data_IF_260415080387
#
_entry.id   IF_260415080387
#
_cell.length_a   1.000
_cell.length_b   1.000
_cell.length_c   1.000
_cell.angle_alpha   90.00
_cell.angle_beta   90.00
_cell.angle_gamma   90.00
#
_symmetry.space_group_name_H-M   'P 1'
#
loop_
_entity.id
_entity.type
_entity.pdbx_description
1 polymer ?
#
# COMPACT_ATOMS: atom_id res chain seq x y z
N UNK A 1 13.56 -14.87 -8.41
CA UNK A 1 12.49 -15.26 -8.93
C UNK A 1 11.48 -14.98 -8.03
N UNK A 2 10.70 -14.11 -8.71
CA UNK A 2 9.37 -13.89 -8.63
C UNK A 2 8.18 -15.46 -8.96
N UNK A 3 8.09 -15.73 -7.46
CA UNK A 3 7.34 -16.57 -7.70
C UNK A 3 5.73 -15.92 -7.88
N UNK A 4 4.65 -16.43 -8.65
CA UNK A 4 3.61 -16.35 -9.00
C UNK A 4 2.96 -16.20 -7.98
N UNK A 5 2.04 -15.42 -7.33
CA UNK A 5 1.67 -14.91 -6.69
C UNK A 5 -0.03 -16.49 -7.09
N UNK A 6 0.08 -17.40 -5.39
CA UNK A 6 -0.88 -18.79 -5.34
C UNK A 6 -1.97 -18.41 -5.31
N UNK A 7 -2.66 -17.73 -6.20
CA UNK A 7 -3.95 -17.51 -6.54
C UNK A 7 -5.22 -18.41 -6.52
N UNK A 8 -4.84 -19.80 -6.26
CA UNK A 8 -5.66 -20.97 -6.28
C UNK A 8 -6.17 -21.49 -4.60
N UNK A 9 -5.33 -20.84 -3.97
CA UNK A 9 -5.54 -21.24 -2.75
C UNK A 9 -4.86 -19.88 -1.46
N UNK A 10 -6.22 -19.62 -1.27
CA UNK A 10 -6.49 -18.69 -0.13
C UNK A 10 -5.93 -18.44 0.69
N UNK A 11 -5.34 -19.74 1.63
CA UNK A 11 -4.56 -19.45 2.75
C UNK A 11 -3.05 -19.55 2.20
N UNK A 12 -2.33 -20.09 0.99
CA UNK A 12 -1.27 -19.16 0.60
C UNK A 12 -1.13 -18.03 0.10
N UNK A 13 -2.10 -17.66 -0.47
CA UNK A 13 -1.70 -16.66 -1.24
C UNK A 13 -2.21 -15.11 0.17
N UNK A 14 -2.95 -15.51 1.14
CA UNK A 14 -2.74 -14.69 2.42
C UNK A 14 -1.28 -14.70 2.97
N UNK A 15 -0.90 -15.70 2.96
CA UNK A 15 0.73 -15.97 3.38
C UNK A 15 1.97 -15.14 2.06
N UNK A 16 1.52 -15.50 1.23
CA UNK A 16 2.10 -14.45 0.38
C UNK A 16 1.95 -13.02 0.10
N UNK A 17 0.58 -12.64 0.49
CA UNK A 17 0.41 -11.38 0.74
C UNK A 17 1.31 -10.31 1.63
N UNK A 18 1.33 -11.40 3.34
CA UNK A 18 2.04 -10.77 4.34
C UNK A 18 3.31 -10.76 4.03
N UNK A 19 4.12 -11.28 3.34
CA UNK A 19 5.41 -11.51 2.84
C UNK A 19 6.04 -10.95 1.60
N UNK A 20 5.25 -10.53 0.78
CA UNK A 20 5.80 -10.05 -0.54
C UNK A 20 4.77 -8.81 -0.44
N UNK A 21 4.03 -8.48 0.40
CA UNK A 21 3.53 -6.90 0.23
C UNK A 21 3.47 -6.25 1.43
N UNK A 22 3.03 -6.48 2.48
CA UNK A 22 3.28 -5.72 3.92
C UNK A 22 4.24 -5.95 4.64
N UNK A 23 5.35 -6.91 4.29
CA UNK A 23 6.51 -6.67 5.14
C UNK A 23 7.71 -5.64 3.94
N UNK A 24 6.72 -5.61 3.06
CA UNK A 24 7.85 -4.41 1.96
C UNK A 24 7.34 -3.28 2.27
N UNK A 25 5.78 -2.92 2.21
CA UNK A 25 5.48 -2.16 2.44
C UNK A 25 5.77 -1.20 4.09
N UNK A 26 6.49 -1.61 4.91
CA UNK A 26 6.56 -1.32 6.04
C UNK A 26 7.69 -0.48 6.26
N UNK A 27 8.86 -1.13 4.85
CA UNK A 27 10.14 -0.48 4.87
C UNK A 27 10.07 0.41 4.00
N UNK A 28 9.40 0.07 2.81
CA UNK A 28 9.03 1.24 1.69
C UNK A 28 8.74 2.41 2.41
N UNK A 29 7.26 2.33 2.91
CA UNK A 29 6.89 3.73 3.81
C UNK A 29 7.83 4.48 4.75
N UNK A 30 8.66 3.32 5.27
CA UNK A 30 9.95 4.29 6.72
C UNK A 30 10.83 4.85 5.75
N UNK A 31 10.78 4.19 4.60
CA UNK A 31 12.16 4.71 3.33
C UNK A 31 11.76 6.27 3.05
N UNK A 32 10.88 6.03 2.33
CA UNK A 32 9.89 6.95 1.58
C UNK A 32 9.68 8.62 2.44
N UNK A 33 9.17 8.36 4.02
CA UNK A 33 9.31 9.78 5.08
C UNK A 33 10.65 10.38 4.77
N UNK A 34 11.60 9.39 5.40
CA UNK A 34 12.99 9.93 5.42
C UNK A 34 13.62 10.91 4.47
N UNK A 35 13.20 10.14 3.15
CA UNK A 35 13.78 10.35 1.82
C UNK A 35 12.74 11.92 1.39
N UNK A 36 11.19 11.87 1.57
CA UNK A 36 10.89 12.66 1.46
C UNK A 36 11.10 14.16 1.65
N UNK A 37 11.18 13.83 3.34
CA UNK A 37 11.57 14.87 4.07
C UNK A 37 12.84 15.31 3.59
N UNK A 38 13.93 15.42 3.26
CA UNK A 38 15.20 15.67 3.26
C UNK A 38 15.38 16.09 1.61
N UNK A 39 14.27 16.28 0.71
CA UNK A 39 13.93 16.53 -0.61
C UNK A 39 13.22 17.77 -0.40
N UNK A 40 12.46 18.32 0.47
CA UNK A 40 11.75 18.88 0.83
C UNK A 40 12.37 20.04 1.48
N UNK A 41 13.09 19.35 2.61
CA UNK A 41 13.70 20.47 2.99
C UNK A 41 15.44 20.76 2.58
N UNK A 42 15.91 20.41 1.76
CA UNK A 42 16.99 20.81 0.68
C UNK A 42 16.25 21.61 -0.52
N UNK A 43 15.31 21.34 -1.17
CA UNK A 43 14.42 22.05 -1.62
C UNK A 43 13.49 22.84 -1.50
N UNK A 44 13.81 23.10 -0.56
CA UNK A 44 11.94 24.09 -0.16
C UNK A 44 12.21 25.13 -0.48
N UNK A 45 13.27 26.08 -1.43
CA UNK A 45 12.95 27.15 -2.26
C UNK A 45 12.21 26.76 -4.03
N UNK A 46 12.56 25.58 -4.13
CA UNK A 46 12.54 25.25 -5.52
C UNK A 46 11.32 25.12 -5.88
N UNK A 47 10.83 25.64 -7.23
CA UNK A 47 9.89 25.55 -7.89
C UNK A 47 9.36 23.82 -8.41
N UNK A 48 8.51 23.35 -7.36
CA UNK A 48 8.36 21.96 -7.96
C UNK A 48 8.52 21.04 -6.63
N UNK A 49 9.00 21.24 -5.76
CA UNK A 49 9.45 20.38 -4.54
C UNK A 49 7.57 19.97 -4.24
N UNK A 50 7.58 18.39 -4.07
CA UNK A 50 6.54 18.38 -3.78
C UNK A 50 6.34 18.35 -2.21
N UNK A 51 5.69 19.79 -1.65
CA UNK A 51 5.38 19.92 -0.93
C UNK A 51 4.19 19.34 -0.05
N UNK A 52 4.49 18.57 1.47
CA UNK A 52 3.41 18.13 2.05
C UNK A 52 3.72 16.55 1.92
N UNK A 53 4.82 15.98 1.10
CA UNK A 53 4.32 14.61 0.50
C UNK A 53 5.30 14.06 1.92
N UNK A 54 6.08 14.12 2.83
CA UNK A 54 6.55 13.60 4.07
C UNK A 54 5.25 13.40 5.28
N UNK A 55 4.41 14.57 5.57
CA UNK A 55 3.47 14.65 6.11
C UNK A 55 2.33 13.33 5.75
N UNK A 56 2.17 13.29 4.27
CA UNK A 56 0.99 12.21 3.51
C UNK A 56 1.76 10.76 4.04
N UNK A 57 2.91 10.64 3.27
CA UNK A 57 3.81 9.24 3.84
C UNK A 57 3.88 8.91 4.99
N UNK A 58 3.60 10.02 6.37
CA UNK A 58 4.06 9.75 7.65
C UNK A 58 2.42 9.26 8.27
N UNK A 59 1.83 10.27 7.43
CA UNK A 59 -0.01 9.71 7.93
C UNK A 59 0.09 8.28 7.45
N UNK A 60 0.22 7.81 5.87
CA UNK A 60 0.05 6.55 5.43
C UNK A 60 0.46 5.77 6.01
N UNK A 61 1.94 5.73 6.58
CA UNK A 61 2.75 4.74 7.47
C UNK A 61 1.44 4.35 8.54
N UNK A 62 1.06 5.01 9.29
CA UNK A 62 -0.19 5.08 10.53
C UNK A 62 -1.14 4.03 9.86
N UNK A 63 -1.97 4.79 9.01
CA UNK A 63 -2.82 3.91 8.45
C UNK A 63 -3.03 2.73 8.07
N UNK A 64 -1.78 1.78 6.97
CA UNK A 64 -1.24 1.39 6.38
C UNK A 64 -0.97 0.01 7.16
N UNK A 65 -0.10 0.55 8.77
CA UNK A 65 0.38 -0.57 9.85
C UNK A 65 -1.08 -0.43 10.32
N UNK A 66 -2.58 0.06 10.63
CA UNK A 66 -3.28 -0.40 11.32
C UNK A 66 -4.33 -1.62 10.30
N UNK A 67 -4.46 -0.88 9.24
CA UNK A 67 -4.98 -1.90 8.03
C UNK A 67 -4.62 -3.04 7.74
N UNK A 68 -3.01 -3.34 7.71
CA UNK A 68 -2.43 -4.27 7.61
C UNK A 68 -2.64 -5.42 8.71
N UNK A 69 -2.69 -4.99 9.95
CA UNK A 69 -2.36 -5.35 11.85
C UNK A 69 -4.37 -6.27 11.37
N UNK A 70 -4.90 -5.58 11.20
CA UNK A 70 -6.56 -5.91 11.33
C UNK A 70 -6.57 -7.25 9.99
N UNK A 71 -5.61 -6.79 9.71
CA UNK A 71 -5.83 -8.54 7.91
C UNK A 71 -4.66 -9.65 9.13
N UNK A 72 -3.93 -9.46 9.56
CA UNK A 72 -2.58 -10.16 10.01
C UNK A 72 -3.37 -10.78 11.25
N UNK A 73 -4.14 -10.16 11.69
CA UNK A 73 -4.51 -10.60 13.04
C UNK A 73 -6.03 -11.20 13.02
N UNK A 74 -7.03 -10.65 12.50
CA UNK A 74 -8.11 -11.04 12.70
C UNK A 74 -8.92 -11.67 10.79
N UNK A 75 -8.51 -11.10 9.87
CA UNK A 75 -8.98 -11.46 8.65
C UNK A 75 -8.44 -12.82 8.17
N UNK A 76 -7.19 -12.38 7.84
CA UNK A 76 -6.42 -13.84 7.36
C UNK A 76 -6.50 -15.17 8.25
N UNK A 77 -6.27 -14.93 9.70
CA UNK A 77 -6.56 -16.29 10.39
C UNK A 77 -7.70 -16.68 10.03
N UNK A 78 -8.99 -15.99 9.76
CA UNK A 78 -10.11 -16.40 9.99
C UNK A 78 -10.27 -16.94 8.15
N UNK A 79 -10.15 -16.38 7.17
CA UNK A 79 -9.56 -16.78 5.67
C UNK A 79 -8.79 -18.19 5.45
N UNK A 80 -7.89 -18.59 6.39
CA UNK A 80 -7.16 -19.41 6.58
C UNK A 80 -7.91 -20.83 7.34
N UNK A 81 -8.90 -20.61 7.90
CA UNK A 81 -9.82 -21.74 8.65
C UNK A 81 -10.21 -21.78 7.68
N UNK A 82 -10.91 -21.21 6.61
CA UNK A 82 -12.17 -21.84 5.53
C UNK A 82 -13.21 -20.76 5.47
N UNK A 83 -13.20 -19.55 6.14
CA UNK A 83 -14.23 -18.27 6.40
C UNK A 83 -14.91 -18.52 7.62
N UNK A 84 -15.70 -18.13 7.91
CA UNK A 84 -17.16 -18.17 8.76
C UNK A 84 -18.02 -17.30 9.07
N UNK A 85 -19.05 -17.19 9.71
CA UNK A 85 -20.39 -17.04 9.70
C UNK A 85 -19.94 -14.98 10.46
N UNK A 86 -19.90 -14.02 9.65
CA UNK A 86 -19.65 -12.91 10.24
C UNK A 86 -18.44 -12.13 9.51
N UNK A 87 -17.77 -13.21 8.64
CA UNK A 87 -16.54 -12.48 7.70
C UNK A 87 -16.84 -11.52 7.09
N UNK A 88 -17.87 -11.40 6.69
CA UNK A 88 -18.50 -10.10 5.90
C UNK A 88 -17.97 -8.82 6.33
N UNK A 89 -17.88 -8.36 7.52
CA UNK A 89 -17.68 -7.47 7.99
C UNK A 89 -16.51 -6.76 8.28
N UNK A 90 -15.81 -7.57 8.74
CA UNK A 90 -13.85 -7.23 8.32
C UNK A 90 -13.72 -6.63 6.79
N UNK A 91 -14.45 -7.75 5.84
CA UNK A 91 -14.30 -7.77 4.58
C UNK A 91 -14.65 -6.18 3.83
N UNK A 92 -15.72 -5.76 4.69
CA UNK A 92 -16.22 -4.64 4.30
C UNK A 92 -15.49 -3.56 4.78
N UNK A 93 -14.53 -3.58 5.88
CA UNK A 93 -13.97 -2.76 6.56
C UNK A 93 -12.60 -2.46 6.35
N UNK A 94 -12.11 -3.61 5.43
CA UNK A 94 -10.77 -4.03 4.68
C UNK A 94 -10.88 -2.99 3.40
N UNK A 95 -12.02 -3.47 2.89
CA UNK A 95 -12.67 -2.17 1.91
C UNK A 95 -12.65 -1.00 1.79
N UNK A 96 -13.35 -0.51 2.95
CA UNK A 96 -13.64 0.77 2.67
C UNK A 96 -11.82 1.15 3.53
N UNK A 97 -11.04 0.94 4.04
CA UNK A 97 -9.56 1.32 4.21
C UNK A 97 -8.82 1.47 3.20
N UNK A 98 -9.00 -0.16 1.90
CA UNK A 98 -8.40 0.49 0.65
C UNK A 98 -8.90 1.48 0.10
N UNK A 99 -10.31 2.03 -0.04
CA UNK A 99 -10.55 2.84 -0.97
C UNK A 99 -9.82 4.56 -0.24
N UNK A 100 -9.76 4.37 0.59
CA UNK A 100 -8.81 4.88 1.79
C UNK A 100 -7.24 5.22 0.67
N UNK A 101 -6.58 4.32 1.11
CA UNK A 101 -5.73 4.08 0.27
C UNK A 101 -5.57 3.99 -0.97
N UNK A 102 -6.04 4.50 -1.78
CA UNK A 102 -6.43 4.55 -3.23
C UNK A 102 -6.62 6.31 -3.22
N UNK A 103 -7.16 6.86 -1.96
CA UNK A 103 -7.20 8.49 -2.25
C UNK A 103 -5.65 8.54 -1.83
N UNK A 104 -5.13 8.33 -1.33
CA UNK A 104 -3.50 8.47 -1.09
C UNK A 104 -2.59 8.58 -2.08
N UNK A 105 -2.74 7.19 -2.71
CA UNK A 105 -2.13 7.06 -3.69
C UNK A 105 -2.61 8.43 -4.49
N UNK A 106 -3.48 8.50 -4.96
CA UNK A 106 -4.07 9.61 -5.66
C UNK A 106 -3.16 11.39 -5.48
N UNK A 107 -3.00 11.37 -4.17
CA UNK A 107 -2.44 12.65 -3.50
C UNK A 107 -1.10 12.31 -3.87
N UNK A 108 -0.46 11.08 -3.56
CA UNK A 108 1.29 11.20 -4.22
C UNK A 108 0.96 11.86 -5.80
N UNK A 109 0.10 11.22 -5.92
CA UNK A 109 0.68 11.81 -8.15
C UNK A 109 0.42 12.91 -8.50
N UNK A 110 -0.77 13.34 -7.78
CA UNK A 110 -1.08 14.86 -7.51
C UNK A 110 0.67 15.30 -7.11
N UNK A 111 0.89 15.56 -5.93
CA UNK A 111 1.70 15.97 -5.23
C UNK A 111 3.23 16.12 -6.48
N UNK A 112 3.44 14.75 -6.80
CA UNK A 112 4.31 14.31 -7.47
C UNK A 112 4.51 15.13 -8.90
N UNK A 113 3.69 15.57 -9.61
CA UNK A 113 3.23 14.89 -10.91
C UNK A 113 3.53 13.85 -11.86
N UNK A 114 2.90 12.56 -11.14
CA UNK A 114 3.12 11.37 -11.42
C UNK A 114 4.39 11.16 -11.43
N UNK A 115 4.84 11.70 -9.99
CA UNK A 115 6.17 10.93 -10.24
C UNK A 115 7.22 11.70 -11.20
N UNK A 116 6.98 12.46 -12.02
CA UNK A 116 7.83 12.94 -12.83
C UNK A 116 8.24 14.01 -12.34
N UNK A 117 9.97 14.34 -12.22
CA UNK A 117 10.71 14.82 -11.54
C UNK A 117 10.91 16.37 -12.43
N UNK A 118 11.08 17.49 -11.93
CA UNK A 118 11.66 18.65 -13.08
C UNK A 118 13.16 18.51 -13.16
N UNK A 119 13.08 19.24 -14.46
CA UNK A 119 14.27 19.33 -15.32
C UNK A 119 15.49 19.54 -14.27
N UNK A 120 16.72 18.96 -13.91
CA UNK A 120 17.81 19.40 -12.96
C UNK A 120 17.21 19.35 -11.57
N UNK A 121 16.47 18.09 -11.54
CA UNK A 121 16.03 17.55 -10.23
C UNK A 121 17.46 16.33 -9.58
N UNK A 122 17.69 16.76 -8.67
CA UNK A 122 19.02 15.77 -7.85
C UNK A 122 18.70 14.54 -7.50
N UNK A 123 20.00 13.77 -7.74
CA UNK A 123 19.21 12.69 -7.71
C UNK A 123 18.83 11.55 -6.35
N UNK A 124 18.35 12.54 -5.36
CA UNK A 124 18.26 11.69 -3.93
C UNK A 124 16.61 12.03 -4.29
N UNK A 125 16.02 13.53 -5.25
CA UNK A 125 14.58 13.60 -5.56
C UNK A 125 14.28 12.79 -7.21
N UNK A 126 14.87 12.07 -7.90
CA UNK A 126 14.94 11.43 -8.72
C UNK A 126 14.39 9.80 -7.83
N UNK A 127 15.32 9.65 -6.73
CA UNK A 127 15.27 8.24 -6.46
C UNK A 127 14.00 8.34 -5.32
N UNK A 128 13.87 9.57 -5.03
CA UNK A 128 12.34 9.45 -4.20
C UNK A 128 11.49 9.37 -5.39
N UNK A 129 11.32 9.59 -6.48
CA UNK A 129 10.04 9.28 -7.52
C UNK A 129 10.07 8.34 -8.21
N UNK A 130 11.74 7.19 -7.99
CA UNK A 130 11.08 6.01 -8.88
C UNK A 130 10.85 5.28 -7.23
N UNK A 131 11.05 5.29 -6.04
CA UNK A 131 10.54 4.45 -5.04
C UNK A 131 9.45 4.61 -4.78
N UNK A 132 8.47 5.92 -4.77
CA UNK A 132 7.35 5.60 -4.73
C UNK A 132 6.56 5.25 -5.99
N UNK A 133 7.28 4.76 -7.21
CA UNK A 133 6.76 4.63 -8.00
C UNK A 133 6.73 2.89 -8.20
N UNK A 134 7.32 2.37 -7.62
CA UNK A 134 7.47 1.09 -6.66
C UNK A 134 6.62 0.86 -5.69
N UNK A 135 6.61 1.39 -4.96
CA UNK A 135 5.20 2.04 -3.70
C UNK A 135 4.00 1.82 -4.16
N UNK A 136 3.43 2.66 -5.47
CA UNK A 136 2.67 2.74 -5.67
C UNK A 136 1.88 1.49 -6.53
N UNK A 137 3.14 0.97 -7.25
CA UNK A 137 2.70 -0.60 -8.49
C UNK A 137 2.31 -1.38 -7.05
N UNK A 138 3.26 -1.63 -6.59
CA UNK A 138 3.31 -3.09 -5.29
C UNK A 138 1.79 -2.93 -4.05
N UNK A 139 1.36 -1.36 -3.98
CA UNK A 139 0.37 -0.88 -3.14
C UNK A 139 -1.25 -1.05 -4.50
N UNK A 140 -1.11 -1.14 -5.74
CA UNK A 140 -1.74 -1.02 -6.10
C UNK A 140 -2.12 -2.22 -6.62
N UNK A 141 -1.03 -3.24 -6.83
CA UNK A 141 -1.37 -4.76 -7.30
C UNK A 141 -1.63 -5.48 -5.68
N UNK A 142 -0.93 -4.91 -4.87
CA UNK A 142 -1.91 -5.84 -3.19
C UNK A 142 -3.07 -5.64 -3.62
N UNK A 143 -3.68 -4.60 -3.09
CA UNK A 143 -5.39 -4.06 -3.08
C UNK A 143 -5.90 -5.32 -4.53
N UNK A 144 -5.34 -5.20 -5.42
CA UNK A 144 -5.81 -5.51 -6.56
C UNK A 144 -6.13 -7.33 -6.13
N UNK A 145 -4.79 -7.87 -5.89
CA UNK A 145 -5.07 -9.70 -5.61
C UNK A 145 -6.09 -9.40 -4.25
N UNK A 146 -5.81 -8.50 -2.92
CA UNK A 146 -6.79 -9.07 -2.51
C UNK A 146 -8.48 -8.63 -3.04
N UNK A 147 -8.90 -6.83 -3.25
CA UNK A 147 -10.33 -7.20 -3.68
C UNK A 147 -10.36 -7.74 -5.19
N UNK A 148 -9.97 -8.56 -5.51
CA UNK A 148 -10.65 -8.86 -7.18
C UNK A 148 -10.60 -10.27 -6.76
N UNK A 149 -9.34 -11.15 -6.44
CA UNK A 149 -9.24 -12.08 -5.94
C UNK A 149 -9.24 -13.06 -4.44
N UNK A 150 -8.80 -12.75 -3.82
CA UNK A 150 -8.93 -13.19 -2.50
C UNK A 150 -10.60 -13.10 -1.59
N UNK A 151 -11.04 -12.05 -1.43
CA UNK A 151 -11.61 -11.44 -1.02
C UNK A 151 -13.49 -11.94 -1.88
N UNK A 152 -13.61 -12.04 -2.99
CA UNK A 152 -14.46 -12.53 -3.99
C UNK A 152 -14.59 -14.15 -3.80
N UNK A 153 -13.36 -15.10 -3.01
CA UNK A 153 -13.88 -16.40 -2.74
C UNK A 153 -15.13 -16.60 -1.55
N UNK A 154 -14.86 -15.80 -0.59
CA UNK A 154 -15.88 -15.65 0.65
C UNK A 154 -16.75 -14.33 0.27
N UNK A 155 -17.44 -14.08 -0.53
CA UNK A 155 -18.56 -13.16 -0.42
C UNK A 155 -19.10 -14.29 -0.81
N UNK A 156 -20.32 -14.03 -0.21
CA UNK A 156 -21.66 -15.16 -0.32
C UNK A 156 -21.28 -16.42 0.35
N UNK A 157 -20.31 -16.45 1.82
CA UNK A 157 -20.42 -17.67 2.60
C UNK A 157 -22.07 -17.67 3.55
N UNK A 158 -22.67 -16.86 3.57
CA UNK A 158 -24.01 -16.88 4.23
C UNK A 158 -24.51 -17.70 3.30
N UNK A 159 -24.67 -19.22 3.79
CA UNK A 159 -25.33 -20.28 3.34
C UNK A 159 -25.36 -21.51 4.77
#
# INVERSE_FOLDING_TARGET
MTEAAPIYDAAELTRYIETRYHARHRRQLTSLVKLAEMVEDLHCDDVGVPKGLADLLAEMVGEMEVHMRKEELILFPAIRRGGGPGIEDPLAAIRADHDGHAREISRIRSLTHDMNPPRGACTSWATLYAELAELVDDLTEHIRLENDVLFPQFDGVSK
#
